data_IF_450216180094
#
_entry.id   IF_450216180094
#
_cell.length_a   1.000
_cell.length_b   1.000
_cell.length_c   1.000
_cell.angle_alpha   90.00
_cell.angle_beta   90.00
_cell.angle_gamma   90.00
#
_symmetry.space_group_name_H-M   'P 1'
#
loop_
_entity.id
_entity.type
_entity.pdbx_description
1 polymer ?
#
# COMPACT_ATOMS: atom_id res chain seq x y z
N UNK A 1 27.60 40.51 -24.46
CA UNK A 1 28.13 41.61 -25.05
C UNK A 1 29.60 41.22 -24.39
N UNK A 2 30.62 41.43 -24.81
CA UNK A 2 32.24 41.68 -24.59
C UNK A 2 32.42 42.68 -25.19
N UNK A 3 33.29 42.86 -24.42
CA UNK A 3 34.66 44.57 -24.56
C UNK A 3 36.06 43.97 -25.13
N UNK A 4 36.54 44.60 -26.24
CA UNK A 4 37.75 43.84 -26.61
C UNK A 4 38.65 45.31 -26.48
N UNK A 5 40.10 44.76 -26.34
CA UNK A 5 40.87 46.11 -26.36
C UNK A 5 42.04 45.74 -27.67
N UNK A 6 42.40 46.38 -28.71
CA UNK A 6 43.10 46.17 -29.55
C UNK A 6 43.98 47.20 -29.52
N UNK A 7 45.46 46.96 -29.88
CA UNK A 7 46.98 47.97 -29.19
C UNK A 7 46.36 49.15 -28.27
N UNK A 8 46.24 48.69 -27.04
CA UNK A 8 45.58 49.36 -25.98
C UNK A 8 44.43 49.99 -26.43
N UNK A 9 43.68 50.05 -27.43
CA UNK A 9 42.38 50.89 -27.57
C UNK A 9 41.36 50.03 -27.39
N UNK A 10 39.98 50.50 -26.58
CA UNK A 10 39.34 49.52 -26.91
C UNK A 10 38.51 49.89 -27.85
N UNK A 11 37.78 48.56 -28.23
CA UNK A 11 37.31 48.47 -29.61
C UNK A 11 35.69 48.66 -29.35
N UNK A 12 34.49 49.73 -30.11
CA UNK A 12 33.63 50.10 -30.47
C UNK A 12 32.81 48.93 -30.72
N UNK A 13 31.71 47.95 -30.30
CA UNK A 13 31.24 46.52 -30.49
C UNK A 13 30.23 47.64 -31.75
N UNK A 14 29.81 46.69 -32.55
CA UNK A 14 29.28 46.73 -34.04
C UNK A 14 29.89 47.84 -34.86
N UNK A 15 30.54 48.69 -34.60
CA UNK A 15 31.25 49.55 -35.80
C UNK A 15 33.03 48.75 -36.19
N UNK A 16 33.34 48.28 -35.01
CA UNK A 16 34.84 48.08 -34.88
C UNK A 16 35.11 46.46 -34.74
N UNK A 17 34.26 46.03 -34.57
CA UNK A 17 34.07 43.53 -34.20
C UNK A 17 32.37 43.73 -34.46
N UNK A 18 31.96 42.51 -34.58
CA UNK A 18 30.72 41.96 -34.01
C UNK A 18 31.01 40.55 -33.71
N UNK A 19 29.95 40.39 -33.24
CA UNK A 19 30.09 38.45 -32.32
C UNK A 19 28.99 37.84 -33.54
N UNK A 20 29.33 36.44 -33.85
CA UNK A 20 28.77 35.82 -34.44
C UNK A 20 28.55 34.15 -33.84
N UNK A 21 27.94 33.89 -33.03
CA UNK A 21 28.22 32.50 -31.97
C UNK A 21 29.02 33.00 -31.06
N UNK A 22 30.09 31.88 -31.52
CA UNK A 22 31.28 32.12 -30.39
C UNK A 22 32.49 32.57 -31.43
N UNK A 23 32.13 33.32 -32.20
CA UNK A 23 33.47 34.14 -33.13
C UNK A 23 33.20 35.42 -32.96
N UNK A 24 34.33 36.36 -32.73
CA UNK A 24 34.62 37.72 -32.50
C UNK A 24 34.70 37.83 -33.75
N UNK A 25 34.34 38.79 -35.02
CA UNK A 25 35.03 39.15 -36.41
C UNK A 25 34.79 40.59 -36.06
N UNK A 26 36.32 40.94 -36.33
CA UNK A 26 36.45 42.50 -36.56
C UNK A 26 36.31 43.25 -37.88
N UNK A 27 36.05 44.28 -38.13
CA UNK A 27 35.73 44.78 -39.06
C UNK A 27 36.63 45.21 -40.04
N UNK A 28 37.64 45.39 -40.02
CA UNK A 28 39.15 44.91 -40.69
C UNK A 28 40.02 44.08 -39.83
N UNK A 29 40.40 43.55 -41.20
CA UNK A 29 41.45 42.33 -41.11
C UNK A 29 42.86 42.76 -40.14
N UNK A 30 42.80 41.74 -39.18
CA UNK A 30 44.26 42.25 -38.26
C UNK A 30 45.56 42.09 -38.59
N UNK A 31 46.17 42.67 -38.85
CA UNK A 31 47.92 42.32 -38.92
C UNK A 31 48.35 41.55 -38.20
N UNK A 32 50.28 41.52 -38.51
CA UNK A 32 51.15 40.82 -37.34
C UNK A 32 51.14 41.81 -36.40
N UNK A 33 51.46 43.49 -36.88
CA UNK A 33 51.37 44.55 -36.01
C UNK A 33 50.37 44.92 -34.61
N UNK A 34 49.11 43.78 -35.03
CA UNK A 34 48.03 44.10 -34.07
C UNK A 34 48.25 43.34 -32.94
N UNK A 35 48.10 43.84 -31.68
CA UNK A 35 47.93 43.00 -30.46
C UNK A 35 46.45 43.22 -29.60
N UNK A 36 46.14 42.00 -29.30
CA UNK A 36 44.59 42.06 -28.64
C UNK A 36 45.41 41.93 -27.51
N UNK A 37 44.85 42.81 -26.44
CA UNK A 37 44.98 43.14 -24.90
C UNK A 37 44.64 41.96 -24.25
N UNK A 38 43.21 42.00 -24.40
CA UNK A 38 42.47 41.87 -23.94
C UNK A 38 41.05 41.44 -24.50
N UNK A 39 40.05 40.04 -24.10
CA UNK A 39 38.64 40.00 -24.79
C UNK A 39 37.90 39.85 -22.66
N UNK A 40 37.27 40.64 -22.48
CA UNK A 40 36.30 40.61 -21.61
C UNK A 40 34.95 40.49 -22.12
N UNK A 41 34.36 38.83 -21.51
CA UNK A 41 33.12 38.51 -21.57
C UNK A 41 32.45 39.14 -20.81
N UNK A 42 31.54 40.08 -20.76
CA UNK A 42 30.31 40.49 -19.68
C UNK A 42 29.12 39.79 -20.20
N UNK A 43 29.40 38.45 -19.45
CA UNK A 43 28.51 37.36 -19.25
C UNK A 43 27.09 38.12 -18.48
N UNK A 44 25.75 37.89 -18.75
CA UNK A 44 24.69 37.99 -18.27
C UNK A 44 24.47 37.14 -16.94
N UNK A 45 24.85 37.64 -16.10
CA UNK A 45 24.83 37.63 -14.33
C UNK A 45 24.05 36.49 -13.93
N UNK A 46 23.00 35.59 -14.97
CA UNK A 46 22.39 34.50 -14.72
C UNK A 46 22.48 33.10 -15.48
N UNK A 47 23.65 33.47 -16.18
CA UNK A 47 24.46 32.60 -16.94
C UNK A 47 25.47 31.89 -16.07
N UNK A 48 25.37 31.27 -14.60
CA UNK A 48 26.09 30.52 -14.23
C UNK A 48 26.32 29.30 -14.19
N UNK A 49 26.72 29.02 -15.79
CA UNK A 49 27.09 27.16 -16.25
C UNK A 49 26.17 26.68 -15.26
N UNK A 50 26.14 25.00 -16.04
CA UNK A 50 26.17 23.88 -15.57
C UNK A 50 26.94 23.52 -13.86
N UNK A 51 26.39 23.77 -12.57
CA UNK A 51 27.50 23.59 -11.93
C UNK A 51 27.89 22.14 -11.77
N UNK A 52 29.18 22.40 -11.67
CA UNK A 52 30.40 21.15 -11.44
C UNK A 52 29.75 19.79 -10.64
N UNK A 53 30.13 18.58 -11.64
CA UNK A 53 29.30 17.58 -10.65
C UNK A 53 29.82 17.56 -9.36
N UNK A 54 29.09 17.14 -8.35
CA UNK A 54 29.21 17.12 -6.54
C UNK A 54 29.30 18.67 -6.12
N UNK A 55 29.11 19.56 -6.83
CA UNK A 55 28.87 20.90 -6.11
C UNK A 55 27.86 21.67 -5.62
N UNK A 56 26.32 20.86 -5.93
CA UNK A 56 25.31 21.47 -5.27
C UNK A 56 24.90 20.57 -4.31
N UNK A 57 25.27 20.98 -3.03
CA UNK A 57 25.10 20.42 -1.87
C UNK A 57 23.47 20.73 -0.91
N UNK A 58 23.41 19.97 0.11
CA UNK A 58 22.03 20.66 0.99
C UNK A 58 22.29 22.21 1.37
N UNK A 59 23.60 22.87 1.23
CA UNK A 59 23.67 24.37 1.61
C UNK A 59 23.41 25.24 0.70
N UNK A 60 23.36 24.92 -0.34
CA UNK A 60 22.64 25.25 -1.92
C UNK A 60 21.34 25.25 -2.30
N UNK A 61 20.95 24.33 -1.38
CA UNK A 61 19.26 24.19 -1.83
C UNK A 61 18.19 24.70 -0.86
N UNK A 62 17.82 25.80 -0.84
CA UNK A 62 16.76 26.45 -0.41
C UNK A 62 15.77 25.20 0.96
N UNK A 63 15.47 26.07 1.40
CA UNK A 63 14.50 25.15 2.55
C UNK A 63 12.54 25.55 2.01
N UNK A 64 12.83 26.48 1.07
CA UNK A 64 11.54 26.79 0.04
C UNK A 64 11.56 25.96 -1.23
N UNK A 65 12.51 25.24 -1.65
CA UNK A 65 12.48 24.64 -2.43
C UNK A 65 11.36 23.80 -2.60
N UNK A 66 10.64 23.45 -1.23
CA UNK A 66 10.23 22.29 -1.01
C UNK A 66 8.23 22.96 -0.70
N UNK A 67 9.05 23.90 0.45
CA UNK A 67 8.05 24.88 1.50
C UNK A 67 7.07 26.00 0.29
N UNK A 68 8.06 26.24 -0.57
CA UNK A 68 7.30 27.52 -1.85
C UNK A 68 6.61 26.86 -2.30
N UNK A 69 6.86 25.76 -3.00
CA UNK A 69 5.90 24.97 -3.87
C UNK A 69 4.70 24.57 -3.28
N UNK A 70 3.68 24.56 -4.58
CA UNK A 70 1.95 24.32 -4.47
C UNK A 70 2.03 22.93 -3.85
N UNK A 71 1.04 23.30 -2.33
CA UNK A 71 1.10 21.73 -1.75
C UNK A 71 0.07 21.23 -2.59
N UNK A 72 0.74 19.73 -2.82
CA UNK A 72 -0.48 18.86 -3.11
C UNK A 72 -1.59 18.54 -2.86
N UNK A 73 -2.99 18.39 -3.31
CA UNK A 73 -4.06 18.64 -1.80
C UNK A 73 -4.40 16.82 -1.97
N UNK A 74 -3.97 16.19 -2.51
CA UNK A 74 -5.05 14.82 -2.93
C UNK A 74 -3.68 13.59 -2.42
N UNK A 75 -4.22 12.39 -2.38
CA UNK A 75 -3.10 11.49 -2.14
C UNK A 75 -2.41 11.54 -3.61
N UNK A 76 -0.68 11.29 -2.86
CA UNK A 76 -0.10 10.92 -4.17
C UNK A 76 -0.56 9.08 -5.17
N UNK A 77 -0.12 9.79 -6.28
CA UNK A 77 -0.49 8.47 -6.90
C UNK A 77 0.72 7.55 -6.91
N UNK A 78 -0.07 6.22 -7.23
CA UNK A 78 1.22 5.15 -6.94
C UNK A 78 2.55 5.13 -7.64
N UNK A 79 2.55 6.20 -8.93
CA UNK A 79 3.37 6.77 -10.05
C UNK A 79 4.48 7.61 -9.78
N UNK A 80 3.62 8.78 -8.85
CA UNK A 80 4.55 9.51 -8.22
C UNK A 80 6.09 9.38 -7.64
N UNK A 81 7.03 10.50 -7.51
CA UNK A 81 8.31 9.47 -7.37
C UNK A 81 8.87 11.02 -6.32
N UNK A 82 9.74 9.66 -5.19
CA UNK A 82 10.39 10.76 -4.59
C UNK A 82 11.75 10.54 -4.31
N UNK A 83 12.56 11.91 -4.08
CA UNK A 83 13.81 12.01 -3.87
C UNK A 83 14.21 10.56 -2.74
N UNK A 84 15.17 9.80 -2.72
CA UNK A 84 15.92 9.26 -1.31
C UNK A 84 17.38 9.06 -1.29
N UNK A 85 18.16 9.25 -0.62
CA UNK A 85 19.85 8.61 -0.74
C UNK A 85 19.45 6.95 -0.13
N UNK A 86 19.83 6.74 -1.21
CA UNK A 86 20.55 4.71 -1.18
C UNK A 86 22.15 4.65 -1.21
N UNK A 87 22.22 4.05 -0.05
CA UNK A 87 23.57 4.13 0.20
C UNK A 87 24.45 5.28 0.06
N UNK A 88 24.15 6.55 -0.02
CA UNK A 88 24.76 7.58 -0.40
C UNK A 88 24.25 7.88 -1.55
N UNK A 89 23.98 7.33 -2.27
CA UNK A 89 23.55 7.85 -3.80
C UNK A 89 21.99 7.93 -4.01
N UNK A 90 22.33 9.28 -4.74
CA UNK A 90 20.41 9.38 -5.12
C UNK A 90 19.50 8.89 -5.60
N UNK A 91 18.68 8.72 -5.94
CA UNK A 91 17.74 7.43 -6.05
C UNK A 91 16.23 8.03 -6.42
N UNK A 92 15.55 7.81 -7.28
CA UNK A 92 14.01 7.80 -6.91
C UNK A 92 13.57 6.68 -6.66
N UNK A 93 12.05 6.71 -6.25
CA UNK A 93 11.46 5.94 -5.28
C UNK A 93 9.94 6.23 -5.87
N UNK A 94 9.35 5.55 -6.43
CA UNK A 94 7.67 5.60 -5.90
C UNK A 94 6.71 5.06 -5.12
N UNK A 95 5.82 6.10 -5.25
CA UNK A 95 5.13 6.05 -3.79
C UNK A 95 4.87 4.90 -3.26
N UNK A 96 4.03 3.72 -4.36
CA UNK A 96 3.42 2.56 -3.74
C UNK A 96 4.77 1.94 -3.16
N UNK A 97 5.71 2.30 -3.24
CA UNK A 97 7.10 1.18 -2.14
C UNK A 97 6.88 1.96 -0.95
N UNK A 98 6.50 3.31 -0.76
CA UNK A 98 6.92 4.33 0.64
C UNK A 98 5.73 4.45 1.33
N UNK A 99 4.03 4.09 0.97
CA UNK A 99 2.94 4.16 1.11
C UNK A 99 3.52 2.93 2.29
N UNK A 100 3.07 3.15 3.32
CA UNK A 100 2.10 2.04 4.36
C UNK A 100 1.84 1.24 4.17
N UNK A 101 1.85 -0.20 4.70
CA UNK A 101 0.99 -0.88 4.38
C UNK A 101 -0.17 -0.63 4.86
N UNK A 102 -2.04 -0.56 3.83
CA UNK A 102 -2.46 -0.41 4.53
C UNK A 102 -3.58 -1.21 4.95
N UNK A 103 -4.33 -1.36 5.71
CA UNK A 103 -5.20 -3.06 5.49
C UNK A 103 -5.68 -2.82 3.61
N UNK A 104 -5.41 -4.04 2.80
CA UNK A 104 -5.34 -3.89 1.27
C UNK A 104 -7.09 -4.86 1.36
N UNK A 105 -7.56 -5.51 2.49
CA UNK A 105 -8.87 -6.62 2.29
C UNK A 105 -8.94 -6.76 3.47
N UNK A 106 -11.10 -6.40 3.79
CA UNK A 106 -11.62 -7.11 4.69
C UNK A 106 -12.81 -7.24 4.48
N UNK A 107 -13.05 -8.32 5.12
CA UNK A 107 -14.40 -9.29 4.59
C UNK A 107 -15.24 -9.71 5.53
N UNK A 108 -16.57 -9.41 5.89
CA UNK A 108 -17.96 -9.96 7.09
C UNK A 108 -18.24 -11.08 5.87
N UNK A 109 -18.69 -11.76 6.76
CA UNK A 109 -19.62 -12.95 6.85
C UNK A 109 -20.40 -13.83 7.50
N UNK A 110 -21.83 -14.22 7.48
CA UNK A 110 -22.73 -14.35 8.50
C UNK A 110 -23.61 -15.50 8.19
N UNK A 111 -24.37 -16.62 9.00
CA UNK A 111 -25.02 -17.52 8.49
C UNK A 111 -26.76 -16.72 8.87
N UNK A 112 -27.18 -17.00 7.81
CA UNK A 112 -28.36 -16.62 7.37
C UNK A 112 -29.47 -17.37 7.95
N UNK A 113 -29.21 -18.42 8.18
CA UNK A 113 -30.61 -19.21 9.09
C UNK A 113 -29.65 -20.16 10.20
N UNK A 114 -30.43 -20.43 11.14
CA UNK A 114 -30.18 -21.36 11.97
C UNK A 114 -29.32 -22.70 11.33
N UNK A 115 -28.40 -23.57 12.25
CA UNK A 115 -27.19 -24.45 11.60
C UNK A 115 -27.66 -25.22 12.73
N UNK A 116 -27.96 -26.78 13.06
CA UNK A 116 -27.77 -27.22 14.42
C UNK A 116 -26.20 -28.50 13.90
N UNK A 117 -26.11 -28.58 15.46
CA UNK A 117 -24.52 -29.56 15.40
C UNK A 117 -24.62 -30.02 16.71
N UNK A 118 -23.87 -31.23 17.08
CA UNK A 118 -24.08 -31.69 18.19
C UNK A 118 -22.46 -32.25 18.27
N UNK A 119 -22.31 -33.75 18.86
CA UNK A 119 -20.94 -33.86 19.19
C UNK A 119 -20.30 -34.31 18.19
N UNK A 120 -20.48 -34.13 17.13
CA UNK A 120 -20.15 -34.25 15.79
C UNK A 120 -19.56 -33.54 15.25
N UNK A 121 -18.17 -33.30 14.84
CA UNK A 121 -17.81 -32.16 13.47
C UNK A 121 -18.40 -31.56 12.71
N UNK A 122 -19.18 -30.48 12.46
CA UNK A 122 -20.45 -30.45 11.72
C UNK A 122 -19.46 -28.57 11.28
N UNK A 123 -19.37 -29.10 9.55
CA UNK A 123 -18.99 -27.93 8.50
C UNK A 123 -20.47 -27.24 8.40
N UNK A 124 -20.24 -25.80 8.83
CA UNK A 124 -20.81 -24.72 8.07
C UNK A 124 -21.06 -24.69 6.68
N UNK A 125 -21.47 -25.34 5.88
CA UNK A 125 -21.74 -25.40 4.30
C UNK A 125 -22.54 -24.89 3.57
N UNK A 126 -23.55 -23.90 4.28
CA UNK A 126 -24.57 -23.81 4.11
C UNK A 126 -25.29 -22.22 4.37
N UNK A 127 -26.34 -21.49 3.95
CA UNK A 127 -26.37 -20.39 4.53
C UNK A 127 -25.39 -19.39 5.36
N UNK A 128 -24.41 -19.55 4.12
CA UNK A 128 -23.48 -18.24 4.33
C UNK A 128 -23.42 -17.29 3.09
N UNK A 129 -23.72 -15.60 3.68
CA UNK A 129 -23.79 -14.62 3.19
C UNK A 129 -22.75 -13.50 3.52
N UNK A 130 -22.52 -13.13 2.27
CA UNK A 130 -21.26 -11.47 2.35
C UNK A 130 -22.48 -10.47 3.38
N UNK A 131 -21.70 -9.89 4.39
CA UNK A 131 -22.38 -9.16 5.24
C UNK A 131 -22.47 -7.60 4.74
N UNK A 132 -23.47 -7.12 3.61
CA UNK A 132 -23.60 -5.94 3.02
C UNK A 132 -24.22 -4.97 3.41
N UNK A 133 -24.82 -5.11 4.46
CA UNK A 133 -25.89 -3.77 5.52
C UNK A 133 -25.25 -2.82 5.93
N UNK A 134 -26.30 -1.52 5.18
CA UNK A 134 -26.09 -0.23 5.74
C UNK A 134 -24.91 0.25 5.37
N UNK A 135 -24.34 0.28 6.94
CA UNK A 135 -22.92 0.88 6.92
C UNK A 135 -21.63 -0.33 6.93
N UNK A 136 -22.25 -1.33 6.66
CA UNK A 136 -20.93 -2.35 6.53
C UNK A 136 -20.62 -2.34 5.29
N UNK A 137 -19.52 -3.20 5.27
CA UNK A 137 -18.76 -3.12 3.65
C UNK A 137 -17.69 -3.74 3.69
N UNK A 138 -16.95 -4.10 2.70
CA UNK A 138 -15.76 -4.46 2.32
C UNK A 138 -14.64 -3.91 2.31
N UNK A 139 -13.17 -3.98 1.89
CA UNK A 139 -12.19 -3.82 2.06
C UNK A 139 -11.58 -4.33 0.54
N UNK A 140 -10.95 -3.90 -0.26
CA UNK A 140 -10.93 -4.74 -1.53
C UNK A 140 -11.76 -5.44 -2.04
N UNK A 141 -11.39 -7.05 -2.67
CA UNK A 141 -11.92 -7.46 -3.34
C UNK A 141 -12.30 -8.38 -2.08
N UNK A 142 -13.89 -9.21 -2.44
CA UNK A 142 -14.35 -9.64 -1.47
C UNK A 142 -13.81 -11.54 -1.55
N UNK A 143 -14.05 -12.35 -0.35
CA UNK A 143 -13.98 -13.49 -0.12
C UNK A 143 -14.88 -14.13 -1.28
N UNK A 144 -14.46 -15.23 -1.98
CA UNK A 144 -15.68 -16.18 -2.61
C UNK A 144 -15.94 -17.68 -1.79
N UNK A 145 -17.35 -18.15 -1.62
CA UNK A 145 -17.59 -19.07 -1.23
C UNK A 145 -18.58 -19.80 -2.03
N UNK A 146 -17.78 -21.61 -1.73
CA UNK A 146 -18.70 -22.38 -2.28
C UNK A 146 -18.93 -23.97 -1.27
N UNK A 147 -19.76 -24.39 -1.03
CA UNK A 147 -20.23 -25.39 0.28
C UNK A 147 -19.48 -25.30 1.00
N UNK A 148 -19.23 -24.04 1.52
CA UNK A 148 -18.92 -23.42 3.26
C UNK A 148 -16.91 -23.46 2.73
N UNK A 149 -16.32 -23.57 1.52
CA UNK A 149 -15.13 -23.33 1.42
C UNK A 149 -14.77 -22.12 1.47
N UNK A 150 -13.65 -20.92 1.58
CA UNK A 150 -13.80 -19.84 1.41
C UNK A 150 -12.34 -19.50 0.81
N UNK A 151 -12.45 -18.91 -0.29
CA UNK A 151 -11.63 -18.82 -1.39
C UNK A 151 -11.00 -17.33 -1.38
N UNK A 152 -9.66 -16.92 -0.72
CA UNK A 152 -8.82 -15.20 -0.45
C UNK A 152 -8.74 -15.05 -2.06
N UNK A 153 -9.30 -13.39 -2.08
CA UNK A 153 -8.93 -12.79 -3.65
C UNK A 153 -7.62 -12.70 -3.73
N UNK A 154 -6.71 -12.71 -3.33
CA UNK A 154 -5.35 -12.71 -3.60
C UNK A 154 -4.43 -12.90 -2.01
N UNK A 155 -2.89 -13.65 -2.50
CA UNK A 155 -1.90 -13.82 -1.43
C UNK A 155 -1.72 -12.91 -0.71
N UNK A 156 -1.04 -13.21 0.75
CA UNK A 156 -1.13 -12.42 1.68
C UNK A 156 -0.97 -12.82 3.17
N UNK A 157 -1.05 -12.35 3.94
CA UNK A 157 -1.37 -12.73 5.63
C UNK A 157 -2.86 -12.11 5.84
N UNK A 158 -3.32 -13.15 6.43
CA UNK A 158 -4.61 -12.63 6.86
C UNK A 158 -5.20 -12.87 8.66
N UNK A 159 -5.97 -12.22 9.17
CA UNK A 159 -6.43 -12.72 9.87
C UNK A 159 -7.82 -12.97 9.73
N UNK A 160 -8.42 -14.10 9.89
CA UNK A 160 -9.11 -15.17 10.04
C UNK A 160 -9.53 -15.08 11.28
N UNK A 161 -11.17 -14.63 11.54
CA UNK A 161 -11.45 -14.17 12.71
C UNK A 161 -13.09 -15.32 12.82
N UNK A 162 -13.35 -16.19 13.35
CA UNK A 162 -14.81 -17.04 13.77
C UNK A 162 -15.55 -16.49 15.20
N UNK A 163 -17.11 -16.24 14.88
CA UNK A 163 -17.32 -16.12 16.25
C UNK A 163 -18.64 -17.07 16.26
N UNK A 164 -18.82 -17.73 16.97
CA UNK A 164 -19.91 -18.32 16.72
C UNK A 164 -21.07 -18.27 17.63
N UNK A 165 -22.16 -17.81 17.23
CA UNK A 165 -23.65 -17.59 18.47
C UNK A 165 -24.64 -19.02 18.65
N UNK A 166 -23.94 -19.64 19.72
CA UNK A 166 -24.82 -20.96 19.75
C UNK A 166 -25.69 -20.96 20.74
N UNK A 167 -26.71 -21.49 20.89
CA UNK A 167 -27.71 -21.32 21.71
C UNK A 167 -28.51 -22.84 21.95
N UNK A 168 -28.99 -23.38 23.20
CA UNK A 168 -29.13 -24.52 23.53
C UNK A 168 -30.32 -24.07 24.83
N UNK A 169 -31.39 -24.78 24.68
CA UNK A 169 -32.01 -25.36 25.85
C UNK A 169 -31.50 -26.40 26.82
N UNK A 170 -30.23 -26.04 27.41
CA UNK A 170 -30.11 -27.38 28.41
C UNK A 170 -28.56 -27.17 28.52
N UNK A 171 -28.02 -27.40 29.53
CA UNK A 171 -26.57 -27.69 29.80
C UNK A 171 -25.64 -28.19 28.43
N UNK A 172 -24.38 -27.88 28.11
CA UNK A 172 -23.63 -28.50 26.99
C UNK A 172 -22.22 -27.46 27.84
N UNK A 173 -20.92 -28.82 28.28
CA UNK A 173 -19.85 -28.73 28.52
C UNK A 173 -19.19 -27.96 27.82
N UNK A 174 -18.96 -28.42 26.71
CA UNK A 174 -18.36 -27.20 25.55
C UNK A 174 -18.94 -26.82 24.52
N UNK A 175 -18.92 -26.01 23.50
CA UNK A 175 -19.70 -25.46 22.32
C UNK A 175 -18.12 -25.06 22.03
N UNK A 176 -17.90 -25.32 20.72
CA UNK A 176 -16.75 -24.90 19.93
C UNK A 176 -16.62 -24.61 18.39
N UNK A 177 -16.13 -23.35 17.99
CA UNK A 177 -16.21 -22.60 16.89
C UNK A 177 -14.43 -23.25 16.43
N UNK A 178 -14.68 -23.83 15.28
CA UNK A 178 -13.08 -24.31 14.39
C UNK A 178 -13.00 -23.58 13.13
N UNK A 179 -11.85 -22.98 13.21
CA UNK A 179 -11.22 -22.71 11.40
C UNK A 179 -9.91 -23.56 11.04
N UNK A 180 -10.59 -24.53 9.92
CA UNK A 180 -9.49 -25.22 9.76
C UNK A 180 -9.12 -25.05 8.14
N UNK A 181 -7.58 -25.18 7.85
CA UNK A 181 -7.47 -24.35 6.66
C UNK A 181 -6.51 -25.81 6.31
N UNK A 182 -6.09 -25.05 4.85
CA UNK A 182 -5.24 -26.44 3.69
C UNK A 182 -4.17 -25.30 3.23
N UNK A 183 -3.44 -26.13 2.27
CA UNK A 183 -2.30 -25.41 1.68
C UNK A 183 -2.27 -26.32 0.70
N UNK A 184 -2.99 -27.44 0.61
CA UNK A 184 -3.04 -27.87 -1.27
C UNK A 184 -4.77 -28.33 -1.52
N UNK A 185 -5.95 -27.26 -1.00
CA UNK A 185 -7.04 -27.61 -1.42
C UNK A 185 -7.38 -28.88 -1.06
N UNK A 186 -7.56 -29.74 -0.24
CA UNK A 186 -7.92 -31.21 -0.23
C UNK A 186 -7.79 -31.20 1.16
N UNK A 187 -6.72 -31.72 2.25
CA UNK A 187 -6.80 -31.67 3.24
C UNK A 187 -6.76 -30.60 3.97
N UNK A 188 -7.51 -30.43 5.00
CA UNK A 188 -7.91 -29.33 6.04
C UNK A 188 -7.36 -30.39 7.31
N UNK A 189 -6.46 -28.76 8.39
CA UNK A 189 -6.26 -29.16 9.39
C UNK A 189 -7.14 -27.74 10.32
N UNK A 190 -7.20 -28.58 11.77
CA UNK A 190 -7.70 -26.73 12.49
C UNK A 190 -6.70 -26.26 12.79
N UNK A 191 -6.82 -24.81 12.02
CA UNK A 191 -5.27 -23.65 12.43
C UNK A 191 -6.16 -23.45 13.77
N UNK A 192 -7.29 -23.17 13.90
CA UNK A 192 -7.77 -22.86 15.62
C UNK A 192 -8.96 -22.86 16.20
N UNK A 193 -9.27 -22.80 16.89
CA UNK A 193 -10.35 -22.93 17.98
C UNK A 193 -10.63 -22.20 19.06
N UNK A 194 -11.98 -21.89 19.28
CA UNK A 194 -12.49 -21.30 20.21
C UNK A 194 -13.20 -21.83 21.19
N UNK A 195 -13.54 -22.20 22.18
CA UNK A 195 -14.30 -22.72 23.33
C UNK A 195 -15.26 -22.16 23.87
N UNK A 196 -16.40 -22.69 24.18
CA UNK A 196 -16.99 -21.94 25.90
C UNK A 196 -18.16 -23.13 25.95
N UNK A 197 -19.16 -22.49 26.95
CA UNK A 197 -19.72 -23.45 27.74
C UNK A 197 -20.93 -23.01 27.97
N UNK A 198 -22.22 -23.94 28.17
CA UNK A 198 -23.59 -23.17 28.38
C UNK A 198 -24.13 -23.99 29.52
N UNK A 199 -24.08 -22.94 30.58
CA UNK A 199 -25.09 -23.84 31.89
C UNK A 199 -26.11 -23.01 31.93
N UNK A 200 -27.29 -23.56 31.67
CA UNK A 200 -28.64 -23.41 31.58
C UNK A 200 -29.23 -23.05 33.26
N UNK A 201 -30.16 -22.23 33.37
CA UNK A 201 -30.27 -21.36 34.66
C UNK A 201 -31.52 -21.40 35.33
N UNK A 202 -32.20 -21.19 34.13
CA UNK A 202 -34.26 -21.70 33.82
C UNK A 202 -34.45 -22.18 32.63
N UNK A 203 -35.35 -21.97 32.37
CA UNK A 203 -36.07 -23.26 31.53
C UNK A 203 -36.35 -22.60 30.03
N UNK A 204 -35.90 -20.92 30.00
CA UNK A 204 -34.86 -20.68 28.46
C UNK A 204 -33.92 -21.25 27.46
N UNK A 205 -33.25 -20.73 26.61
CA UNK A 205 -32.47 -21.08 25.60
C UNK A 205 -31.22 -20.46 26.61
N UNK A 206 -30.34 -20.72 26.54
CA UNK A 206 -29.18 -19.83 27.13
C UNK A 206 -28.14 -20.01 25.97
N UNK A 207 -27.30 -18.96 25.60
CA UNK A 207 -26.50 -18.83 24.31
C UNK A 207 -24.94 -18.38 24.75
N UNK A 208 -24.27 -18.89 24.18
CA UNK A 208 -22.97 -18.57 24.36
C UNK A 208 -22.04 -17.75 22.91
N UNK A 209 -20.60 -17.63 22.84
CA UNK A 209 -20.49 -17.64 21.74
C UNK A 209 -18.72 -17.56 21.72
N UNK A 210 -18.61 -18.59 21.56
CA UNK A 210 -16.69 -18.84 21.14
C UNK A 210 -16.08 -18.58 20.42
N UNK A 211 -15.24 -18.30 20.65
CA UNK A 211 -14.47 -17.30 19.08
C UNK A 211 -12.87 -18.54 18.89
N UNK A 212 -12.89 -17.79 17.87
CA UNK A 212 -11.56 -18.48 17.15
C UNK A 212 -11.11 -17.50 16.28
N UNK A 213 -9.32 -17.69 16.27
CA UNK A 213 -8.31 -16.65 15.48
C UNK A 213 -7.59 -17.15 15.09
N UNK A 214 -7.12 -16.67 13.97
CA UNK A 214 -5.86 -17.63 13.36
C UNK A 214 -4.97 -16.21 11.83
N UNK A 215 -3.75 -16.16 12.42
CA UNK A 215 -3.18 -16.02 11.58
C UNK A 215 -3.24 -16.87 9.90
N UNK A 216 -3.72 -16.46 8.61
CA UNK A 216 -3.16 -17.77 7.48
C UNK A 216 -2.55 -17.04 6.42
N UNK A 217 -1.48 -17.62 6.04
CA UNK A 217 -0.48 -17.25 5.25
C UNK A 217 -1.03 -17.90 3.91
N UNK A 218 -1.11 -17.11 3.27
CA UNK A 218 -1.90 -17.47 1.46
C UNK A 218 -0.88 -17.26 0.27
N UNK A 219 -0.05 -18.12 0.74
CA UNK A 219 1.30 -18.38 -0.44
C UNK A 219 0.32 -18.57 -2.24
N UNK A 220 -0.86 -19.19 -2.06
CA UNK A 220 -1.51 -19.62 -3.22
C UNK A 220 -2.63 -19.82 -3.32
N UNK A 221 -3.44 -18.50 -3.81
CA UNK A 221 -5.06 -18.68 -3.65
C UNK A 221 -5.63 -20.10 -4.43
N UNK A 222 -5.24 -20.74 -4.82
CA UNK A 222 -5.84 -21.86 -5.22
C UNK A 222 -5.93 -22.75 -4.56
N UNK A 223 -4.78 -23.24 -3.94
CA UNK A 223 -4.63 -24.27 -2.94
C UNK A 223 -4.33 -23.71 -1.26
N UNK A 224 -4.67 -22.50 -0.57
CA UNK A 224 -4.63 -22.61 0.36
C UNK A 224 -6.14 -21.34 0.62
N UNK A 225 -7.14 -22.63 1.79
CA UNK A 225 -8.65 -22.27 1.48
C UNK A 225 -8.94 -22.17 3.10
N UNK A 226 -9.79 -21.83 3.80
CA UNK A 226 -10.21 -21.75 4.70
C UNK A 226 -11.79 -22.24 4.76
N UNK A 227 -12.30 -23.23 6.14
CA UNK A 227 -13.72 -23.41 6.19
C UNK A 227 -13.79 -23.53 7.60
N UNK A 228 -15.57 -23.43 7.95
CA UNK A 228 -15.41 -23.19 9.52
C UNK A 228 -16.45 -24.41 9.77
N UNK A 229 -16.15 -24.73 11.24
CA UNK A 229 -17.13 -25.80 11.51
C UNK A 229 -17.34 -26.09 13.06
N UNK A 230 -18.40 -26.59 13.32
CA UNK A 230 -18.13 -26.50 15.02
C UNK A 230 -18.66 -28.03 15.74
N UNK A 231 -18.68 -27.88 17.03
CA UNK A 231 -19.31 -29.08 17.84
C UNK A 231 -19.55 -28.78 19.18
N UNK A 232 -20.33 -29.48 19.15
CA UNK A 232 -20.81 -29.24 21.19
C UNK A 232 -21.30 -30.35 21.84
N UNK A 233 -20.58 -30.87 23.40
CA UNK A 233 -21.16 -32.09 24.13
C UNK A 233 -22.52 -32.54 24.28
N UNK A 234 -23.46 -31.35 23.64
CA UNK A 234 -24.95 -32.27 23.27
C UNK A 234 -25.50 -31.33 22.30
N UNK A 235 -26.73 -31.63 21.75
CA UNK A 235 -26.91 -30.82 20.38
C UNK A 235 -27.32 -29.35 20.11
N UNK A 236 -26.75 -28.73 20.41
CA UNK A 236 -27.24 -26.82 19.81
C UNK A 236 -27.34 -26.43 18.11
N UNK A 237 -27.37 -25.44 18.52
CA UNK A 237 -27.90 -24.47 17.20
C UNK A 237 -27.03 -23.07 17.15
N UNK A 238 -26.46 -23.35 15.73
CA UNK A 238 -25.58 -21.82 15.82
C UNK A 238 -26.97 -21.02 15.15
N UNK A 239 -26.96 -19.72 15.57
CA UNK A 239 -27.87 -19.04 15.66
C UNK A 239 -27.37 -18.31 14.17
N UNK A 240 -28.43 -18.39 13.26
CA UNK A 240 -28.31 -17.31 11.87
C UNK A 240 -28.80 -16.39 12.55
N UNK A 241 -29.04 -15.50 11.57
CA UNK A 241 -30.14 -14.02 11.38
C UNK A 241 -30.30 -13.48 10.17
N UNK A 242 -31.46 -13.40 9.40
CA UNK A 242 -31.85 -13.24 8.56
C UNK A 242 -32.16 -11.99 8.08
N UNK A 243 -31.60 -10.94 8.94
CA UNK A 243 -32.25 -9.47 9.25
C UNK A 243 -30.95 -8.83 8.36
#
# INVERSE_FOLDING_TARGET
HCLVSLNGVLQAPISSYTISGSTIIFAAALTTDDSIDFITILGDTLDLGVPSDDTVGAAQIKADLISGTTALAAEPADTDEFLVSDAGVLKRIDYSLIKGGSLTMADQWRLTSDASFDDTVTDLTANLEQVDRNTQGTIGSAMTVSSGIFTFPSTGVYLVTAILAASRGGNSRYVEVHINATANNSTYARAAQGMDSINQTDSGDTKCNPIAQSLIDVTNTTNVKVKFSCVAFAACTAVGDTN
#
